data_IF_650864896462
#
_entry.id   IF_650864896462
#
_cell.length_a   1.000
_cell.length_b   1.000
_cell.length_c   1.000
_cell.angle_alpha   90.00
_cell.angle_beta   90.00
_cell.angle_gamma   90.00
#
_symmetry.space_group_name_H-M   'P 1'
#
loop_
_entity.id
_entity.type
_entity.pdbx_description
1 polymer ?
#
# COMPACT_ATOMS: atom_id res chain seq x y z
N UNK A 1 -13.26 7.30 -10.52
CA UNK A 1 -11.75 8.04 -11.01
C UNK A 1 -11.46 8.24 -9.56
N UNK A 2 -10.77 8.05 -9.14
CA UNK A 2 -10.21 8.73 -7.96
C UNK A 2 -8.58 9.44 -8.54
N UNK A 3 -8.13 10.81 -7.81
CA UNK A 3 -7.09 11.82 -8.18
C UNK A 3 -6.48 11.37 -6.72
N UNK A 4 -4.66 11.36 -7.18
CA UNK A 4 -3.82 11.62 -6.17
C UNK A 4 -3.78 12.81 -5.69
N UNK A 5 -4.16 12.78 -4.29
CA UNK A 5 -3.94 14.37 -3.54
C UNK A 5 -2.89 14.97 -3.54
N UNK A 6 -1.31 13.93 -4.32
CA UNK A 6 -0.14 15.18 -3.97
C UNK A 6 -0.08 15.63 -5.47
N UNK A 7 -0.07 15.17 -6.52
CA UNK A 7 0.26 15.07 -7.70
C UNK A 7 -1.21 15.08 -8.61
N UNK A 8 -2.50 15.12 -8.46
CA UNK A 8 -3.60 15.09 -9.46
C UNK A 8 -3.68 14.20 -10.22
N UNK A 9 -2.51 13.07 -10.62
CA UNK A 9 -2.63 12.18 -11.53
C UNK A 9 -3.90 11.28 -11.40
N UNK A 10 -4.88 10.78 -12.54
CA UNK A 10 -5.77 10.02 -12.51
C UNK A 10 -5.69 8.48 -11.90
N UNK A 11 -5.67 8.07 -10.82
CA UNK A 11 -5.84 6.48 -10.61
C UNK A 11 -7.12 5.64 -11.16
N UNK A 12 -7.33 5.42 -11.83
CA UNK A 12 -8.05 4.74 -12.80
C UNK A 12 -8.32 3.03 -13.16
N UNK A 13 -7.01 2.60 -12.91
CA UNK A 13 -6.91 1.10 -12.89
C UNK A 13 -5.78 0.30 -11.64
N UNK A 14 -5.50 -0.65 -11.24
CA UNK A 14 -5.02 -1.20 -10.29
C UNK A 14 -3.48 -0.81 -10.41
N UNK A 15 -2.69 -1.03 -11.88
CA UNK A 15 -1.60 -0.61 -12.17
C UNK A 15 -0.83 0.95 -12.25
N UNK A 16 -2.10 1.71 -11.76
CA UNK A 16 -1.81 3.02 -11.24
C UNK A 16 -1.72 3.56 -9.93
N UNK A 17 -1.03 2.00 -9.30
CA UNK A 17 -0.52 1.92 -7.53
C UNK A 17 0.54 1.25 -7.46
N UNK A 18 1.43 1.05 -6.64
CA UNK A 18 2.19 0.33 -5.94
C UNK A 18 2.30 -0.15 -4.91
N UNK A 19 2.14 -1.67 -4.45
CA UNK A 19 1.75 -2.15 -2.82
C UNK A 19 3.27 -2.66 -2.32
N UNK A 20 3.31 -2.04 -1.35
CA UNK A 20 4.48 -1.81 -0.43
C UNK A 20 4.17 -3.18 0.37
N UNK A 21 4.53 -4.35 0.56
CA UNK A 21 4.23 -5.07 1.95
C UNK A 21 5.45 -5.12 2.63
N UNK A 22 5.41 -4.64 3.91
CA UNK A 22 6.28 -4.22 5.01
C UNK A 22 6.07 -5.11 5.98
N UNK A 23 6.70 -6.83 5.39
CA UNK A 23 6.83 -7.64 6.05
C UNK A 23 6.87 -7.69 7.51
N UNK A 24 6.11 -7.94 8.47
CA UNK A 24 6.31 -7.87 9.65
C UNK A 24 7.83 -8.83 10.60
N UNK A 25 8.69 -8.25 10.95
CA UNK A 25 9.98 -8.63 11.63
C UNK A 25 9.02 -10.07 12.72
N UNK A 26 9.16 -10.90 12.75
CA UNK A 26 8.79 -12.13 13.48
C UNK A 26 9.90 -12.29 14.25
N UNK A 27 9.50 -11.60 15.50
CA UNK A 27 9.89 -11.78 16.78
C UNK A 27 8.80 -12.27 17.97
N UNK A 28 9.40 -13.54 18.38
CA UNK A 28 8.23 -14.81 19.15
C UNK A 28 7.28 -14.69 19.10
N UNK A 29 6.13 -13.69 18.71
CA UNK A 29 4.86 -13.34 18.61
C UNK A 29 4.79 -13.70 17.04
N UNK A 30 4.09 -15.10 16.55
CA UNK A 30 3.29 -15.00 15.19
C UNK A 30 2.19 -13.86 15.32
N UNK A 31 2.79 -12.79 15.07
CA UNK A 31 1.93 -11.50 14.32
C UNK A 31 1.54 -11.92 13.08
N UNK A 32 0.47 -12.42 12.91
CA UNK A 32 -0.44 -12.59 11.57
C UNK A 32 -0.59 -12.13 11.18
N UNK A 33 0.00 -10.63 10.76
CA UNK A 33 -0.63 -9.56 10.18
C UNK A 33 0.42 -9.21 9.17
N UNK A 34 0.30 -8.79 8.01
CA UNK A 34 1.03 -7.83 6.54
C UNK A 34 0.25 -7.04 6.95
N UNK A 35 1.36 -5.91 6.81
CA UNK A 35 0.86 -4.13 6.41
C UNK A 35 1.65 -3.84 4.91
N UNK A 36 0.64 -3.33 4.38
CA UNK A 36 0.47 -2.55 3.36
C UNK A 36 0.58 -1.54 2.82
N UNK A 37 1.30 -0.40 2.11
CA UNK A 37 1.59 0.58 1.68
C UNK A 37 1.13 0.93 0.16
N UNK A 38 0.05 1.63 -0.27
CA UNK A 38 -0.41 1.67 -1.58
C UNK A 38 0.38 3.24 -1.48
N UNK A 39 1.16 3.16 -2.81
CA UNK A 39 1.86 3.97 -3.09
C UNK A 39 1.07 4.66 -4.92
N UNK A 40 1.57 6.06 -5.17
CA UNK A 40 0.79 6.36 -6.39
C UNK A 40 1.76 5.93 -7.33
N UNK A 41 1.88 5.21 -8.61
CA UNK A 41 2.60 5.11 -9.54
C UNK A 41 3.41 6.50 -9.99
N UNK A 42 2.75 7.38 -10.43
CA UNK A 42 3.06 8.60 -11.22
C UNK A 42 4.76 8.85 -9.92
N UNK A 43 3.93 9.59 -8.63
CA UNK A 43 4.84 10.56 -7.50
C UNK A 43 5.41 10.05 -6.35
N UNK A 44 5.07 8.61 -6.44
CA UNK A 44 5.83 7.78 -5.58
C UNK A 44 4.75 8.15 -4.23
N UNK A 45 4.10 9.25 -3.89
CA UNK A 45 3.39 9.42 -2.51
C UNK A 45 2.67 8.32 -2.43
N UNK A 46 2.51 8.19 -0.62
CA UNK A 46 2.03 7.05 -0.14
C UNK A 46 0.61 7.74 0.18
N UNK A 47 -0.36 6.71 -0.81
CA UNK A 47 -1.84 7.65 -0.80
C UNK A 47 -2.80 6.49 -0.14
N UNK A 48 -2.05 5.26 0.86
CA UNK A 48 -2.94 4.57 1.38
C UNK A 48 -2.30 3.35 2.25
N UNK A 49 -2.97 3.00 3.14
CA UNK A 49 -2.37 1.46 4.06
C UNK A 49 -3.15 0.62 4.34
N UNK A 50 -2.90 -0.92 4.08
CA UNK A 50 -3.99 -1.61 4.33
C UNK A 50 -3.14 -2.91 5.22
N UNK A 51 -3.75 -3.46 6.13
CA UNK A 51 -3.73 -4.86 7.02
C UNK A 51 -4.49 -5.81 6.49
N UNK A 52 -3.85 -7.26 6.11
CA UNK A 52 -4.31 -8.55 6.26
C UNK A 52 -3.95 -9.30 7.06
N UNK A 53 -4.85 -9.97 7.31
CA UNK A 53 -4.41 -11.42 8.38
C UNK A 53 -3.54 -12.08 7.77
N UNK A 54 -2.29 -12.94 7.94
CA UNK A 54 -2.13 -13.60 7.72
C UNK A 54 -2.57 -15.22 8.31
N UNK A 55 -2.40 -16.02 6.99
CA UNK A 55 -3.11 -17.37 7.14
C UNK A 55 -2.16 -18.27 8.07
#
# INVERSE_FOLDING_TARGET
>A
MVHCPECDATLAEETDVEFADFGAKSGFFKASKRFYLVACGDCGAAIGSGVAGAR
#
